data_IF_319938693049
#
_entry.id   IF_319938693049
#
_cell.length_a   1.000
_cell.length_b   1.000
_cell.length_c   1.000
_cell.angle_alpha   90.00
_cell.angle_beta   90.00
_cell.angle_gamma   90.00
#
_symmetry.space_group_name_H-M   'P 1'
#
loop_
_entity.id
_entity.type
_entity.pdbx_description
1 polymer ?
#
# COMPACT_ATOMS: atom_id res chain seq x y z
N UNK A 1 -5.10 28.97 41.03
CA UNK A 1 -3.96 28.97 39.72
C UNK A 1 -4.08 30.15 39.05
N UNK A 2 -3.29 31.37 38.63
CA UNK A 2 -3.08 32.21 37.81
C UNK A 2 -3.48 32.28 36.75
N UNK A 3 -3.64 33.50 35.86
CA UNK A 3 -4.46 32.84 34.75
C UNK A 3 -2.58 32.89 33.89
N UNK A 4 -1.54 34.01 34.61
CA UNK A 4 -0.25 33.60 33.73
C UNK A 4 0.07 32.47 33.68
N UNK A 5 0.23 31.70 34.38
CA UNK A 5 0.24 30.38 35.11
C UNK A 5 -0.53 29.51 33.93
N UNK A 6 -1.38 29.33 33.37
CA UNK A 6 -2.63 28.80 32.86
C UNK A 6 -1.77 28.62 31.57
N UNK A 7 -1.80 29.93 30.85
CA UNK A 7 -1.42 30.73 29.53
C UNK A 7 0.39 30.02 29.30
N UNK A 8 0.98 29.98 30.47
CA UNK A 8 2.66 29.25 30.41
C UNK A 8 2.05 27.96 30.12
N UNK A 9 1.47 27.42 30.78
CA UNK A 9 1.54 26.19 30.41
C UNK A 9 0.60 25.57 29.33
N UNK A 10 0.09 26.12 28.78
CA UNK A 10 -1.29 26.16 27.49
C UNK A 10 -0.31 26.24 26.43
N UNK A 11 0.90 27.41 26.11
CA UNK A 11 1.87 27.72 25.73
C UNK A 11 3.13 26.56 25.48
N UNK A 12 3.41 26.05 26.18
CA UNK A 12 4.42 24.58 26.32
C UNK A 12 3.88 23.80 26.17
N UNK A 13 2.70 23.45 26.39
CA UNK A 13 2.35 22.06 25.83
C UNK A 13 1.85 22.08 24.26
N UNK A 14 1.01 23.48 23.39
CA UNK A 14 1.07 23.62 22.49
C UNK A 14 2.75 23.52 21.24
N UNK A 15 3.52 24.14 22.07
CA UNK A 15 4.55 24.30 21.42
C UNK A 15 5.50 23.20 21.46
N UNK A 16 4.94 21.82 22.47
CA UNK A 16 5.75 20.73 22.26
C UNK A 16 4.05 19.72 21.14
N UNK A 17 3.51 19.78 20.97
CA UNK A 17 2.24 19.86 20.30
C UNK A 17 2.66 20.14 18.41
N UNK A 18 3.02 21.31 18.67
CA UNK A 18 3.96 21.78 17.17
C UNK A 18 4.34 20.98 16.62
N UNK A 19 5.71 20.35 17.95
CA UNK A 19 7.09 20.24 17.55
C UNK A 19 7.08 18.60 17.59
N UNK A 20 5.88 17.90 17.56
CA UNK A 20 5.94 16.26 17.35
C UNK A 20 6.67 15.66 18.52
N UNK A 21 7.15 16.69 19.29
CA UNK A 21 7.80 15.84 20.83
C UNK A 21 7.35 15.45 21.73
N UNK A 22 5.72 15.57 21.59
CA UNK A 22 5.24 14.95 22.73
C UNK A 22 4.50 13.30 22.39
N UNK A 23 5.07 12.67 21.32
CA UNK A 23 4.19 11.73 20.76
C UNK A 23 5.80 10.79 20.64
N UNK A 24 6.65 11.46 20.56
CA UNK A 24 8.00 10.86 19.57
C UNK A 24 8.21 9.22 20.84
N UNK A 25 7.92 9.07 21.92
CA UNK A 25 7.89 7.43 22.06
C UNK A 25 6.45 6.75 22.34
N UNK A 26 5.46 6.82 21.28
CA UNK A 26 4.34 6.53 21.17
C UNK A 26 4.31 5.76 19.57
N UNK A 27 3.33 4.61 19.38
CA UNK A 27 3.04 3.87 18.16
C UNK A 27 2.81 5.05 16.93
N UNK A 28 3.08 4.75 15.84
CA UNK A 28 2.81 5.84 15.03
C UNK A 28 1.36 6.01 14.57
N UNK A 29 0.49 5.41 15.41
CA UNK A 29 -1.34 5.48 15.46
C UNK A 29 -1.31 6.72 16.36
N UNK A 30 -0.79 6.53 17.40
CA UNK A 30 -0.79 7.31 18.54
C UNK A 30 -0.49 8.69 18.35
N UNK A 31 0.23 9.01 17.55
CA UNK A 31 1.11 10.25 16.57
C UNK A 31 -0.14 10.64 15.80
N UNK A 32 -0.81 10.34 15.15
CA UNK A 32 -1.70 10.64 14.28
C UNK A 32 -3.11 11.01 14.49
N UNK A 33 -3.29 10.08 15.77
CA UNK A 33 -4.52 10.48 16.86
C UNK A 33 -4.23 11.87 17.22
N UNK A 34 -3.25 12.04 18.22
CA UNK A 34 -3.17 13.03 18.76
C UNK A 34 -2.99 14.46 17.44
N UNK A 35 -2.49 14.04 16.47
CA UNK A 35 -2.33 15.34 15.95
C UNK A 35 -4.07 15.48 15.21
N UNK A 36 -4.59 14.58 14.42
CA UNK A 36 -5.86 14.83 14.45
C UNK A 36 -6.90 15.54 15.69
N UNK A 37 -6.97 15.02 16.68
CA UNK A 37 -7.69 15.56 17.73
C UNK A 37 -7.08 17.03 17.86
N UNK A 38 -6.10 17.46 18.21
CA UNK A 38 -5.65 18.49 18.38
C UNK A 38 -6.13 20.08 16.98
N UNK A 39 -5.86 19.13 15.96
CA UNK A 39 -6.63 20.27 15.02
C UNK A 39 -8.42 19.97 15.11
N UNK A 40 -8.64 18.70 15.22
CA UNK A 40 -10.21 18.72 15.77
C UNK A 40 -10.52 19.84 16.47
N UNK A 41 -10.02 19.73 17.64
CA UNK A 41 -10.26 21.00 18.84
C UNK A 41 -9.79 22.11 18.40
N UNK A 42 -8.55 22.77 17.41
CA UNK A 42 -8.83 24.39 17.04
C UNK A 42 -10.06 24.22 16.12
N UNK A 43 -10.08 23.52 15.21
CA UNK A 43 -11.48 23.51 14.38
C UNK A 43 -12.42 23.88 14.85
N UNK A 44 -13.02 22.87 15.93
CA UNK A 44 -13.90 22.97 17.03
C UNK A 44 -14.10 24.39 17.85
N UNK A 45 -12.72 24.88 17.91
CA UNK A 45 -12.60 26.73 18.84
C UNK A 45 -13.12 27.43 18.09
N UNK A 46 -11.98 27.60 16.08
CA UNK A 46 -13.40 28.26 15.26
C UNK A 46 -14.49 28.21 14.91
N UNK A 47 -14.99 27.09 15.26
CA UNK A 47 -16.32 26.96 14.81
C UNK A 47 -17.11 27.30 15.72
N UNK A 48 -17.02 27.12 17.18
CA UNK A 48 -17.56 27.58 18.01
C UNK A 48 -17.90 29.04 18.10
N UNK A 49 -16.87 29.71 17.66
CA UNK A 49 -16.34 31.42 17.71
C UNK A 49 -17.22 32.00 16.41
N UNK A 50 -17.63 30.98 15.39
CA UNK A 50 -18.38 31.47 14.15
C UNK A 50 -19.52 30.84 14.08
N UNK A 51 -20.32 29.95 14.76
CA UNK A 51 -21.45 29.71 14.68
C UNK A 51 -22.64 30.05 16.07
N UNK A 52 -21.57 31.04 16.95
CA UNK A 52 -22.32 32.67 17.70
C UNK A 52 -23.01 33.32 16.65
N UNK A 53 -22.61 33.33 15.52
CA UNK A 53 -23.15 34.51 14.50
C UNK A 53 -24.15 34.27 13.62
N UNK A 54 -24.15 33.30 13.25
CA UNK A 54 -24.96 32.55 11.95
C UNK A 54 -25.71 31.31 11.95
N UNK A 55 -27.05 31.09 11.85
CA UNK A 55 -27.95 29.85 12.28
C UNK A 55 -27.38 28.82 10.98
N UNK A 56 -27.42 29.54 9.60
CA UNK A 56 -26.44 28.65 8.26
C UNK A 56 -25.27 28.35 8.25
N UNK A 57 -25.04 28.77 8.36
CA UNK A 57 -23.04 28.47 8.55
C UNK A 57 -22.85 27.45 10.08
N UNK A 58 -24.08 27.07 10.94
CA UNK A 58 -23.34 26.29 11.88
C UNK A 58 -23.77 24.89 11.08
N UNK A 59 -25.33 24.60 10.41
CA UNK A 59 -25.12 23.67 9.56
C UNK A 59 -24.05 22.78 8.70
N UNK A 60 -23.55 23.68 8.15
CA UNK A 60 -22.61 22.88 7.07
C UNK A 60 -20.99 22.87 8.24
N UNK A 61 -21.16 23.48 8.92
CA UNK A 61 -20.09 23.18 10.03
C UNK A 61 -20.37 21.84 10.72
N UNK A 62 -21.43 21.64 11.20
CA UNK A 62 -22.32 20.70 11.83
C UNK A 62 -22.04 19.25 11.29
N UNK A 63 -22.11 19.21 9.89
CA UNK A 63 -22.06 18.56 8.79
C UNK A 63 -20.28 17.74 8.46
N UNK A 64 -19.40 18.78 8.23
CA UNK A 64 -18.00 18.64 8.46
C UNK A 64 -17.39 18.33 9.39
N UNK A 65 -18.18 18.78 10.47
CA UNK A 65 -17.48 17.86 12.23
C UNK A 65 -17.80 16.21 12.16
N UNK A 66 -19.60 16.25 11.85
CA UNK A 66 -19.87 14.83 11.94
C UNK A 66 -19.16 13.91 10.61
N UNK A 67 -18.46 14.61 9.51
CA UNK A 67 -17.82 13.48 8.67
C UNK A 67 -16.42 13.19 9.28
N UNK A 68 -15.53 14.20 10.10
CA UNK A 68 -14.17 14.04 10.75
C UNK A 68 -14.61 12.80 11.80
N UNK A 69 -15.53 13.69 12.36
CA UNK A 69 -15.77 12.41 13.86
C UNK A 69 -15.88 11.30 13.14
N UNK A 70 -16.82 11.06 12.27
CA UNK A 70 -16.82 9.66 11.23
C UNK A 70 -15.83 9.11 11.15
N UNK A 71 -14.76 10.19 10.42
CA UNK A 71 -13.46 9.80 9.99
C UNK A 71 -12.65 9.27 11.39
N UNK A 72 -12.47 9.83 12.29
CA UNK A 72 -11.99 9.43 13.62
C UNK A 72 -12.58 8.28 14.40
N UNK A 73 -13.79 8.14 14.20
CA UNK A 73 -14.24 6.57 14.73
C UNK A 73 -14.50 5.92 14.05
N UNK A 74 -13.82 5.80 12.89
CA UNK A 74 -14.64 4.65 11.74
C UNK A 74 -13.58 3.70 12.61
N UNK A 75 -13.66 2.52 12.95
CA UNK A 75 -12.76 1.52 13.40
C UNK A 75 -11.98 1.15 12.55
N UNK A 76 -10.69 0.98 12.67
CA UNK A 76 -9.77 0.72 12.14
C UNK A 76 -9.83 -0.51 11.16
N UNK A 77 -10.91 -1.60 11.62
CA UNK A 77 -10.92 -2.90 11.29
C UNK A 77 -11.89 -2.57 9.76
N UNK A 78 -12.91 -1.25 9.99
CA UNK A 78 -13.85 -1.30 8.81
C UNK A 78 -12.94 -0.29 7.75
N UNK A 79 -11.88 0.83 8.28
CA UNK A 79 -10.51 0.77 7.54
C UNK A 79 -9.90 -0.17 7.05
N UNK A 80 -10.54 -1.17 5.96
CA UNK A 80 -9.49 -1.69 5.16
C UNK A 80 -8.24 -1.88 4.57
N UNK A 81 -7.12 -2.35 4.70
CA UNK A 81 -5.75 -1.79 4.88
C UNK A 81 -5.51 -0.65 3.73
N UNK A 82 -6.57 -0.30 2.74
CA UNK A 82 -6.68 0.96 1.83
C UNK A 82 -7.33 1.51 1.47
N UNK A 83 -8.30 2.20 2.43
CA UNK A 83 -9.89 2.62 2.77
C UNK A 83 -8.98 4.45 3.07
N UNK A 84 -7.77 4.15 4.61
CA UNK A 84 -7.34 5.44 5.06
C UNK A 84 -7.37 6.62 4.00
N UNK A 85 -6.32 6.43 2.92
CA UNK A 85 -5.53 6.97 1.81
C UNK A 85 -6.24 7.89 1.26
N UNK A 86 -7.20 7.12 0.66
CA UNK A 86 -8.77 7.61 -0.14
C UNK A 86 -9.09 8.40 0.66
N UNK A 87 -9.60 7.92 1.75
CA UNK A 87 -10.69 8.79 2.79
C UNK A 87 -10.27 10.12 3.41
N UNK A 88 -8.75 10.14 3.62
CA UNK A 88 -7.87 11.54 3.85
C UNK A 88 -8.58 12.52 3.05
N UNK A 89 -8.38 12.47 1.48
CA UNK A 89 -8.96 13.40 0.62
C UNK A 89 -10.36 14.01 0.67
N UNK A 90 -11.41 13.59 1.47
CA UNK A 90 -12.62 13.45 2.09
C UNK A 90 -12.69 14.62 2.65
N UNK A 91 -11.99 14.47 3.55
CA UNK A 91 -11.65 15.41 4.90
C UNK A 91 -11.47 16.23 4.88
N UNK A 92 -10.54 16.70 3.96
CA UNK A 92 -9.88 18.21 3.50
C UNK A 92 -10.70 19.03 2.31
N UNK A 93 -11.34 17.81 1.75
CA UNK A 93 -12.64 18.54 1.01
C UNK A 93 -13.93 18.87 1.93
N UNK A 94 -13.92 18.44 3.02
CA UNK A 94 -15.32 18.45 4.16
C UNK A 94 -14.90 19.60 4.56
N UNK A 95 -13.84 19.58 5.23
CA UNK A 95 -12.79 21.20 5.61
C UNK A 95 -12.72 22.45 4.71
N UNK A 96 -12.62 22.57 3.27
CA UNK A 96 -12.60 23.27 2.30
C UNK A 96 -13.79 23.62 2.44
N UNK A 97 -14.46 22.71 1.88
CA UNK A 97 -16.53 23.37 1.97
C UNK A 97 -16.76 23.96 2.83
N UNK A 98 -16.40 23.86 4.18
CA UNK A 98 -16.83 24.71 5.49
C UNK A 98 -16.39 26.01 5.92
N UNK A 99 -14.77 25.80 5.26
CA UNK A 99 -14.24 27.27 5.31
C UNK A 99 -14.46 28.25 3.90
N UNK A 100 -15.06 27.53 2.95
CA UNK A 100 -16.21 28.21 2.09
C UNK A 100 -16.83 29.02 2.15
N UNK A 101 -18.12 28.01 2.92
CA UNK A 101 -19.34 28.53 3.32
C UNK A 101 -18.69 29.94 4.09
N UNK A 102 -17.96 29.38 5.61
CA UNK A 102 -17.82 30.43 6.12
C UNK A 102 -17.14 32.40 5.20
N UNK A 103 -16.31 31.84 4.86
CA UNK A 103 -15.94 32.91 4.21
C UNK A 103 -17.32 33.55 3.14
N UNK A 104 -17.57 32.59 2.88
CA UNK A 104 -19.17 33.49 1.82
C UNK A 104 -19.97 34.01 2.39
N UNK A 105 -20.07 34.41 4.28
CA UNK A 105 -20.74 34.90 5.23
C UNK A 105 -20.39 36.64 5.09
N UNK A 106 -21.79 37.36 5.21
CA UNK A 106 -21.28 38.66 5.39
C UNK A 106 -20.15 39.22 6.75
N UNK A 107 -20.84 38.71 7.57
CA UNK A 107 -20.28 38.84 9.40
C UNK A 107 -18.84 38.40 8.88
N UNK A 108 -18.18 37.54 8.17
CA UNK A 108 -16.83 37.50 8.00
C UNK A 108 -16.29 37.87 7.02
N UNK A 109 -16.65 38.60 6.24
CA UNK A 109 -16.35 39.17 5.14
C UNK A 109 -15.30 40.61 5.37
N UNK A 110 -15.56 41.23 6.72
CA UNK A 110 -15.45 42.08 7.13
C UNK A 110 -14.16 42.29 7.94
N UNK A 111 -14.24 41.08 8.90
CA UNK A 111 -12.75 41.10 9.64
C UNK A 111 -11.65 39.60 8.65
N UNK A 112 -11.67 39.21 8.35
CA UNK A 112 -10.75 38.23 7.55
C UNK A 112 -10.95 38.39 6.40
N UNK A 113 -9.50 38.03 5.74
CA UNK A 113 -9.65 38.19 4.23
C UNK A 113 -9.92 36.70 4.13
N UNK A 114 -11.11 36.46 2.92
CA UNK A 114 -11.64 34.93 2.73
C UNK A 114 -10.88 34.36 1.86
N UNK A 115 -9.77 35.01 1.33
CA UNK A 115 -8.58 34.39 0.61
C UNK A 115 -7.38 33.62 1.19
N UNK A 116 -7.19 34.01 2.41
CA UNK A 116 -6.18 32.69 3.32
C UNK A 116 -7.12 32.65 4.10
N UNK A 117 -8.23 32.51 4.76
CA UNK A 117 -8.65 31.52 5.60
C UNK A 117 -9.23 30.11 4.48
N UNK A 118 -8.91 30.37 2.88
CA UNK A 118 -9.13 29.32 1.87
C UNK A 118 -7.34 28.99 1.45
N UNK A 119 -7.10 29.93 1.46
CA UNK A 119 -5.32 29.41 0.99
C UNK A 119 -4.47 28.36 2.27
N UNK A 120 -4.82 29.12 2.98
CA UNK A 120 -4.03 28.04 4.17
C UNK A 120 -4.37 26.71 4.52
N UNK A 121 -5.89 26.23 4.52
CA UNK A 121 -5.84 24.84 4.72
C UNK A 121 -5.69 24.16 3.17
N UNK A 122 -5.52 24.83 1.90
CA UNK A 122 -5.53 24.78 0.98
C UNK A 122 -3.98 24.21 0.97
N UNK A 123 -2.42 25.48 1.18
CA UNK A 123 -1.60 24.67 1.28
C UNK A 123 -1.33 23.42 2.47
N UNK A 124 -2.14 23.94 3.44
CA UNK A 124 -2.03 22.35 4.70
C UNK A 124 -2.42 21.09 3.80
N UNK A 125 -3.31 21.04 2.98
CA UNK A 125 -4.01 19.52 1.83
C UNK A 125 -2.39 19.62 1.30
N UNK A 126 -2.17 20.44 0.18
CA UNK A 126 -0.76 20.27 -0.40
C UNK A 126 0.30 20.27 0.20
N UNK A 127 0.62 20.55 1.17
CA UNK A 127 1.98 20.06 2.19
C UNK A 127 1.80 18.54 3.02
N UNK A 128 0.87 18.39 3.59
CA UNK A 128 0.09 16.88 3.65
C UNK A 128 0.46 16.28 2.82
N UNK A 129 -0.54 16.37 1.63
CA UNK A 129 -0.42 15.26 0.77
C UNK A 129 1.26 15.32 0.34
N UNK A 130 1.87 16.01 -0.67
CA UNK A 130 3.18 16.29 -0.96
C UNK A 130 4.13 15.36 0.35
N UNK A 131 3.95 15.71 1.44
CA UNK A 131 5.07 15.32 2.94
C UNK A 131 5.16 13.88 2.65
N UNK A 132 3.65 13.23 2.78
CA UNK A 132 3.47 11.97 3.14
C UNK A 132 3.52 11.25 1.87
N UNK A 133 2.55 11.86 0.57
CA UNK A 133 3.00 11.07 -0.29
C UNK A 133 3.98 10.99 -1.36
N UNK A 134 5.15 12.12 -1.60
CA UNK A 134 6.05 11.90 -2.08
C UNK A 134 6.89 11.20 -1.44
N UNK A 135 7.30 11.26 -0.44
CA UNK A 135 8.72 10.35 0.18
C UNK A 135 8.33 8.96 0.19
N UNK A 136 7.12 8.56 0.17
CA UNK A 136 6.44 7.12 0.55
C UNK A 136 6.05 6.52 -0.61
N UNK A 137 5.94 7.15 -2.10
CA UNK A 137 5.33 7.00 -3.47
C UNK A 137 6.79 7.12 -3.63
N UNK A 138 7.51 7.58 -3.82
CA UNK A 138 9.07 7.38 -4.35
C UNK A 138 9.38 5.93 -4.22
N UNK A 139 9.60 5.82 -2.64
CA UNK A 139 10.14 4.37 -2.24
C UNK A 139 8.86 3.24 -2.95
N UNK A 140 7.84 3.43 -3.04
CA UNK A 140 7.07 2.52 -3.63
C UNK A 140 7.71 2.17 -4.66
N UNK A 141 7.74 3.58 -5.55
CA UNK A 141 8.02 3.48 -7.45
C UNK A 141 8.97 3.06 -7.73
N UNK A 142 9.99 3.04 -6.33
CA UNK A 142 11.71 2.23 -6.06
C UNK A 142 11.10 0.68 -5.88
N UNK A 143 10.29 0.00 -5.03
CA UNK A 143 10.17 -0.92 -4.94
C UNK A 143 9.35 -1.67 -5.91
N UNK A 144 8.32 -0.70 -6.55
CA UNK A 144 7.56 -1.22 -8.08
C UNK A 144 8.51 -1.08 -8.74
N UNK A 145 9.32 -0.55 -9.24
CA UNK A 145 10.57 -0.74 -10.38
C UNK A 145 11.60 -1.96 -10.16
N UNK A 146 11.51 -1.97 -9.11
CA UNK A 146 12.79 -3.13 -8.60
C UNK A 146 11.96 -5.05 -9.11
N UNK A 147 10.58 -4.79 -8.25
CA UNK A 147 10.01 -5.38 -8.78
C UNK A 147 9.88 -6.19 -10.01
N UNK A 148 9.60 -5.14 -10.44
CA UNK A 148 9.29 -5.39 -12.30
C UNK A 148 10.51 -5.30 -13.30
N UNK A 149 11.65 -5.51 -12.84
CA UNK A 149 13.17 -5.50 -13.39
C UNK A 149 13.01 -7.05 -14.29
N UNK A 150 12.28 -7.70 -13.73
CA UNK A 150 12.49 -8.86 -14.22
C UNK A 150 11.65 -9.22 -15.76
N UNK A 151 10.59 -8.29 -15.71
CA UNK A 151 9.36 -8.53 -16.37
C UNK A 151 10.15 -8.93 -17.96
N UNK A 152 10.88 -8.38 -18.63
CA UNK A 152 11.50 -8.82 -19.80
C UNK A 152 11.46 -10.08 -20.11
N UNK A 153 12.29 -10.63 -19.07
CA UNK A 153 12.70 -12.18 -19.15
C UNK A 153 11.16 -13.09 -19.12
N UNK A 154 10.22 -12.47 -18.93
CA UNK A 154 9.03 -13.21 -18.65
C UNK A 154 8.41 -13.26 -20.26
N UNK A 155 8.31 -14.31 -20.53
CA UNK A 155 7.13 -14.38 -21.72
C UNK A 155 5.96 -14.38 -21.82
N UNK A 156 5.32 -13.88 -23.15
CA UNK A 156 3.84 -13.96 -23.25
C UNK A 156 3.38 -15.33 -23.17
N UNK A 157 1.75 -14.84 -22.43
CA UNK A 157 0.76 -16.06 -22.75
C UNK A 157 1.40 -17.25 -21.49
N UNK A 158 2.11 -16.86 -20.16
CA UNK A 158 3.08 -17.57 -19.55
C UNK A 158 1.92 -17.75 -18.36
N UNK A 159 2.46 -18.77 -17.73
CA UNK A 159 1.99 -18.89 -16.11
C UNK A 159 2.94 -18.29 -15.29
N UNK A 160 2.70 -17.22 -13.93
CA UNK A 160 3.25 -16.83 -12.94
C UNK A 160 2.77 -16.65 -11.68
N UNK A 161 4.17 -17.46 -10.62
CA UNK A 161 3.60 -17.67 -9.47
C UNK A 161 4.31 -16.65 -8.47
N UNK A 162 3.60 -15.58 -8.17
CA UNK A 162 4.39 -14.50 -6.92
C UNK A 162 3.87 -14.76 -5.65
N UNK A 163 5.47 -15.30 -5.49
CA UNK A 163 5.60 -16.09 -4.02
C UNK A 163 6.72 -14.65 -3.09
N UNK A 164 5.77 -13.85 -1.98
CA UNK A 164 6.15 -12.98 -1.02
C UNK A 164 7.28 -13.98 -0.01
N UNK A 165 7.89 -13.17 0.30
CA UNK A 165 9.17 -12.92 1.42
C UNK A 165 8.82 -12.33 2.70
N UNK A 166 8.37 -12.59 3.99
CA UNK A 166 7.76 -11.46 4.85
C UNK A 166 9.19 -11.25 5.42
N UNK A 167 10.00 -10.43 5.10
CA UNK A 167 11.27 -10.05 5.94
C UNK A 167 11.08 -8.95 6.14
N UNK A 168 10.87 -8.96 7.73
CA UNK A 168 11.18 -7.64 8.13
C UNK A 168 12.23 -6.75 8.23
N UNK A 169 11.80 -5.31 7.40
CA UNK A 169 12.71 -4.63 6.92
C UNK A 169 13.20 -4.06 8.00
N UNK A 170 14.37 -3.40 7.89
CA UNK A 170 14.95 -2.22 8.83
C UNK A 170 14.07 -0.95 9.48
N UNK A 171 13.65 -0.60 8.20
CA UNK A 171 12.12 0.28 8.07
C UNK A 171 10.51 -0.27 7.95
N UNK A 172 10.21 -0.07 9.57
CA UNK A 172 8.84 0.02 9.12
C UNK A 172 7.66 0.16 8.22
N UNK A 173 8.32 1.44 7.98
CA UNK A 173 7.54 1.76 6.22
C UNK A 173 7.87 1.12 5.18
N UNK A 174 9.01 0.70 4.75
CA UNK A 174 9.28 -0.42 3.93
C UNK A 174 8.49 -1.72 4.30
N UNK A 175 8.49 -2.13 5.53
CA UNK A 175 7.28 -3.11 5.51
C UNK A 175 6.53 -3.17 5.58
N UNK A 176 5.51 -1.96 5.88
CA UNK A 176 4.32 -1.72 5.08
C UNK A 176 3.88 -1.63 3.54
N UNK A 177 5.01 -0.94 2.67
CA UNK A 177 4.77 -0.79 1.75
C UNK A 177 5.12 -2.06 0.77
N UNK A 178 5.89 -2.80 1.28
CA UNK A 178 5.90 -4.13 0.42
C UNK A 178 4.50 -4.61 0.82
N UNK A 179 4.18 -4.90 1.61
CA UNK A 179 2.31 -5.40 1.53
C UNK A 179 1.79 -4.90 0.49
N UNK A 180 1.93 -3.39 0.15
CA UNK A 180 1.08 -2.94 -1.40
C UNK A 180 1.30 -3.30 -2.49
N UNK A 181 2.76 -4.08 -2.39
CA UNK A 181 3.25 -5.21 -3.46
C UNK A 181 2.31 -6.52 -3.17
N UNK A 182 2.09 -6.77 -2.77
CA UNK A 182 1.47 -8.22 -2.02
C UNK A 182 0.77 -8.90 -3.44
N UNK A 183 0.42 -8.07 -4.33
CA UNK A 183 -0.47 -8.56 -5.79
C UNK A 183 0.12 -8.11 -6.90
N UNK A 184 1.86 -8.23 -6.95
CA UNK A 184 2.20 -7.41 -7.85
C UNK A 184 2.56 -8.60 -8.94
N UNK A 185 2.50 -9.87 -8.68
CA UNK A 185 2.23 -10.64 -10.18
C UNK A 185 1.01 -10.44 -11.32
N UNK A 186 0.31 -9.83 -10.55
CA UNK A 186 -0.87 -9.33 -11.44
C UNK A 186 -0.18 -8.37 -12.31
N UNK A 187 0.86 -7.83 -12.06
CA UNK A 187 1.05 -6.73 -13.19
C UNK A 187 2.14 -7.43 -14.14
N UNK A 188 2.37 -8.79 -14.03
CA UNK A 188 3.35 -9.34 -15.25
C UNK A 188 2.20 -10.14 -15.97
N UNK A 189 0.93 -10.38 -15.23
CA UNK A 189 0.08 -11.38 -15.97
C UNK A 189 -0.75 -10.03 -16.64
N UNK A 190 -1.25 -8.96 -16.30
CA UNK A 190 -1.40 -7.99 -17.60
C UNK A 190 -0.62 -7.95 -18.62
N UNK A 191 0.92 -7.33 -18.43
CA UNK A 191 2.21 -6.65 -18.84
C UNK A 191 2.38 -7.62 -19.75
N UNK A 192 2.16 -9.10 -20.15
CA UNK A 192 2.92 -9.87 -20.55
C UNK A 192 1.62 -10.97 -20.92
N UNK A 193 0.69 -10.79 -20.94
CA UNK A 193 -0.60 -11.71 -21.19
C UNK A 193 -0.29 -12.95 -21.04
N UNK A 194 -0.08 -13.08 -19.12
CA UNK A 194 0.08 -14.10 -18.37
C UNK A 194 -0.56 -14.23 -17.40
N UNK A 195 -0.92 -15.59 -16.71
CA UNK A 195 -1.81 -16.05 -15.65
C UNK A 195 -1.00 -15.95 -14.24
N UNK A 196 -1.09 -14.93 -13.85
CA UNK A 196 -1.33 -14.97 -12.51
C UNK A 196 -1.37 -16.33 -11.38
N UNK A 197 -0.94 -17.26 -11.17
CA UNK A 197 -1.28 -18.61 -10.34
C UNK A 197 -1.71 -18.03 -9.04
N UNK A 198 -1.55 -16.85 -8.09
CA UNK A 198 -1.54 -17.07 -6.99
C UNK A 198 -2.87 -15.78 -6.85
N UNK A 199 -3.42 -15.36 -7.31
CA UNK A 199 -4.49 -13.91 -7.37
C UNK A 199 -5.68 -14.57 -6.47
N UNK A 200 -5.41 -13.67 -5.26
CA UNK A 200 -6.12 -14.41 -4.15
C UNK A 200 -7.48 -13.74 -4.08
N UNK A 201 -7.56 -12.35 -4.98
CA UNK A 201 -9.14 -12.36 -4.83
C UNK A 201 -10.00 -13.29 -5.60
N UNK A 202 -9.48 -14.11 -6.81
CA UNK A 202 -10.46 -15.06 -7.10
C UNK A 202 -10.98 -16.50 -6.01
N UNK A 203 -10.23 -15.97 -4.77
CA UNK A 203 -10.34 -17.13 -4.01
C UNK A 203 -11.82 -16.35 -2.99
N UNK A 204 -11.71 -14.92 -2.89
CA UNK A 204 -12.47 -14.40 -2.43
C UNK A 204 -14.29 -14.34 -2.65
N UNK A 205 -14.54 -14.26 -3.93
CA UNK A 205 -15.56 -13.97 -4.87
C UNK A 205 -15.69 -12.59 -4.36
N UNK A 206 -14.85 -11.30 -4.28
CA UNK A 206 -15.26 -9.76 -4.55
C UNK A 206 -14.74 -9.38 -5.58
N UNK A 207 -14.90 -10.35 -6.17
CA UNK A 207 -14.18 -10.23 -7.84
C UNK A 207 -14.77 -11.10 -8.64
N UNK A 208 -15.04 -10.72 -10.22
CA UNK A 208 -15.68 -11.19 -10.97
C UNK A 208 -15.14 -12.56 -11.72
N UNK A 209 -13.45 -12.54 -11.42
CA UNK A 209 -12.63 -13.62 -11.28
C UNK A 209 -12.91 -14.84 -10.56
N UNK A 210 -12.88 -16.16 -10.88
CA UNK A 210 -12.94 -16.86 -10.02
C UNK A 210 -11.86 -18.43 -10.19
N UNK A 211 -11.33 -18.77 -9.47
CA UNK A 211 -10.77 -20.31 -9.72
C UNK A 211 -11.95 -21.19 -9.78
N UNK A 212 -11.99 -22.04 -11.16
CA UNK A 212 -12.68 -23.95 -10.72
C UNK A 212 -12.12 -24.24 -9.30
N UNK A 213 -13.33 -24.63 -8.98
CA UNK A 213 -13.09 -25.56 -7.56
C UNK A 213 -11.87 -26.56 -7.81
N UNK A 214 -11.82 -27.66 -8.71
CA UNK A 214 -10.74 -28.10 -8.58
C UNK A 214 -9.58 -27.66 -8.99
N UNK A 215 -9.14 -26.55 -9.88
CA UNK A 215 -7.99 -25.73 -10.25
C UNK A 215 -7.89 -25.30 -9.12
N UNK A 216 -8.45 -24.44 -7.58
CA UNK A 216 -7.86 -23.79 -6.59
C UNK A 216 -7.15 -23.61 -6.17
N UNK A 217 -6.00 -22.78 -6.05
CA UNK A 217 -4.59 -22.82 -5.71
C UNK A 217 -4.61 -23.42 -4.24
N UNK A 218 -5.46 -21.99 -3.53
CA UNK A 218 -5.96 -21.84 -2.06
C UNK A 218 -6.20 -23.28 -1.40
N UNK A 219 -6.93 -24.14 -2.07
CA UNK A 219 -7.42 -25.63 -2.06
C UNK A 219 -6.24 -26.56 -1.59
N UNK A 220 -5.35 -26.37 -2.75
CA UNK A 220 -4.90 -27.93 -3.03
C UNK A 220 -3.59 -28.01 -3.21
N UNK A 221 -2.77 -26.43 -3.34
CA UNK A 221 -1.47 -26.80 -3.48
C UNK A 221 -0.74 -25.36 -3.00
N UNK A 222 -1.15 -24.60 -2.46
CA UNK A 222 -0.97 -22.89 -1.57
C UNK A 222 -1.57 -23.42 -0.56
N UNK A 223 -0.74 -23.21 1.04
CA UNK A 223 -1.49 -23.38 2.20
C UNK A 223 -0.76 -22.21 2.66
N UNK A 224 -1.73 -21.06 2.21
CA UNK A 224 -2.29 -19.63 2.33
C UNK A 224 -3.15 -18.94 2.92
N UNK A 225 -3.19 -19.78 4.35
CA UNK A 225 -4.43 -19.61 5.14
C UNK A 225 -4.60 -18.05 5.71
N UNK A 226 -3.51 -16.83 6.04
CA UNK A 226 -3.77 -15.65 5.85
C UNK A 226 -3.45 -14.95 5.14
N UNK A 227 -3.80 -13.23 4.61
CA UNK A 227 -3.08 -12.30 3.57
C UNK A 227 -1.56 -12.21 4.01
N UNK A 228 -1.15 -12.91 4.46
CA UNK A 228 0.23 -12.15 5.80
C UNK A 228 0.90 -13.87 5.83
N UNK A 229 0.36 -15.02 5.37
CA UNK A 229 2.12 -15.82 5.26
C UNK A 229 3.42 -15.20 5.31
N UNK A 230 4.44 -15.61 6.35
CA UNK A 230 5.42 -15.56 6.08
C UNK A 230 6.24 -15.34 5.21
N UNK A 231 6.15 -17.36 4.85
CA UNK A 231 6.99 -17.82 3.27
C UNK A 231 5.59 -18.67 3.19
N UNK A 232 4.81 -18.55 1.80
CA UNK A 232 3.42 -19.62 1.54
C UNK A 232 4.11 -21.17 1.51
N UNK A 233 3.76 -21.61 1.63
CA UNK A 233 4.04 -23.32 1.67
C UNK A 233 3.02 -23.94 -0.03
N UNK A 234 4.12 -23.73 -0.89
CA UNK A 234 4.05 -24.02 -1.85
C UNK A 234 4.02 -25.68 -2.17
N UNK A 235 3.22 -26.50 -2.67
CA UNK A 235 3.63 -27.55 -3.71
C UNK A 235 3.56 -27.67 -4.55
N UNK A 236 5.00 -27.79 -5.25
CA UNK A 236 4.77 -27.71 -6.78
C UNK A 236 4.63 -28.66 -7.74
N UNK A 237 5.16 -30.19 -6.63
CA UNK A 237 4.20 -31.62 -7.57
C UNK A 237 2.92 -31.38 -7.60
N UNK A 238 2.21 -31.17 -6.41
CA UNK A 238 0.65 -30.83 -6.58
C UNK A 238 0.13 -29.93 -7.51
N UNK A 239 0.87 -29.30 -7.74
CA UNK A 239 0.68 -27.69 -8.81
C UNK A 239 0.91 -28.67 -10.17
N UNK A 240 1.91 -28.97 -10.80
CA UNK A 240 2.08 -30.03 -11.94
C UNK A 240 1.15 -31.22 -12.52
N UNK A 241 0.49 -31.79 -10.74
CA UNK A 241 -0.39 -32.95 -11.09
C UNK A 241 -1.95 -32.46 -11.79
N UNK A 242 -2.12 -31.42 -11.02
CA UNK A 242 -3.59 -30.53 -10.91
C UNK A 242 -3.50 -29.69 -12.52
N UNK A 243 -2.62 -28.94 -12.70
CA UNK A 243 -2.76 -28.09 -13.97
C UNK A 243 -2.45 -28.67 -15.20
N UNK A 244 -3.29 -28.24 -16.28
CA UNK A 244 -3.06 -28.62 -17.32
C UNK A 244 -1.72 -27.96 -18.11
N UNK A 245 -1.10 -26.85 -17.42
CA UNK A 245 0.28 -26.25 -17.83
C UNK A 245 1.22 -25.90 -16.87
N UNK A 246 2.57 -26.56 -17.49
CA UNK A 246 3.37 -26.39 -15.96
C UNK A 246 3.69 -24.80 -15.57
N UNK A 247 4.04 -25.19 -14.57
CA UNK A 247 4.35 -23.56 -13.66
C UNK A 247 5.47 -22.76 -14.59
N UNK A 248 5.35 -22.23 -15.47
CA UNK A 248 6.59 -21.41 -15.93
C UNK A 248 7.59 -20.39 -15.31
N UNK A 249 7.28 -19.28 -14.53
CA UNK A 249 8.20 -18.67 -13.22
C UNK A 249 7.48 -18.68 -11.97
N UNK A 250 8.79 -18.55 -11.12
CA UNK A 250 8.61 -18.08 -9.36
C UNK A 250 9.06 -16.93 -9.48
N UNK A 251 8.17 -16.12 -9.22
CA UNK A 251 8.85 -14.78 -8.46
C UNK A 251 8.63 -14.57 -7.32
N UNK A 252 10.14 -14.47 -6.68
CA UNK A 252 10.17 -14.73 -5.42
C UNK A 252 10.48 -12.78 -4.54
N UNK A 253 9.15 -12.48 -3.89
CA UNK A 253 9.56 -11.01 -3.63
C UNK A 253 9.81 -11.14 -2.17
N UNK A 254 10.94 -10.18 -1.94
CA UNK A 254 11.29 -9.45 -0.82
C UNK A 254 13.20 -9.89 -0.10
N UNK A 255 13.36 -9.38 0.93
CA UNK A 255 14.84 -9.78 1.44
C UNK A 255 15.24 -10.66 1.51
N UNK A 256 15.69 -11.95 0.81
CA UNK A 256 16.03 -13.23 1.15
C UNK A 256 16.90 -13.18 1.93
N UNK A 257 18.09 -12.54 2.25
CA UNK A 257 19.42 -12.64 2.56
C UNK A 257 18.77 -12.11 4.21
N UNK A 258 18.41 -11.11 4.10
CA UNK A 258 17.28 -10.57 5.85
C UNK A 258 16.35 -11.27 6.06
N UNK A 259 15.85 -12.28 5.44
CA UNK A 259 14.65 -12.73 5.78
C UNK A 259 15.56 -14.54 6.37
N UNK A 260 16.28 -14.97 5.47
CA UNK A 260 17.30 -16.14 6.57
C UNK A 260 17.81 -15.48 7.56
N UNK A 261 18.07 -14.48 8.06
CA UNK A 261 18.43 -14.16 9.56
C UNK A 261 17.53 -14.93 10.66
N UNK A 262 16.16 -14.83 10.53
CA UNK A 262 14.99 -14.96 11.60
C UNK A 262 15.07 -16.68 11.11
N UNK A 263 15.09 -17.09 12.42
CA UNK A 263 15.17 -18.44 12.60
C UNK A 263 13.73 -19.53 12.34
N UNK A 264 12.62 -18.26 12.25
CA UNK A 264 11.31 -18.66 12.26
C UNK A 264 11.47 -19.15 10.24
N UNK A 265 12.14 -18.52 9.54
CA UNK A 265 11.79 -18.08 8.35
C UNK A 265 12.94 -19.05 7.36
N UNK A 266 14.04 -19.29 8.44
CA UNK A 266 15.00 -20.22 7.59
C UNK A 266 14.99 -21.28 7.08
N UNK A 267 14.03 -22.65 7.85
CA UNK A 267 13.78 -23.44 7.38
C UNK A 267 13.12 -23.92 6.27
N UNK A 268 11.82 -22.84 6.26
CA UNK A 268 10.59 -22.46 5.37
C UNK A 268 11.38 -22.12 4.05
N UNK A 269 12.22 -21.24 4.33
CA UNK A 269 13.13 -20.80 2.94
C UNK A 269 13.60 -21.68 1.85
N UNK A 270 15.01 -22.37 2.75
CA UNK A 270 15.62 -23.60 2.53
C UNK A 270 14.72 -24.12 1.74
N UNK A 271 13.58 -24.70 2.09
CA UNK A 271 12.94 -25.41 1.35
C UNK A 271 12.63 -25.43 0.25
N UNK A 272 12.24 -24.40 0.06
CA UNK A 272 11.36 -23.24 -1.04
C UNK A 272 12.63 -23.41 -2.18
N UNK A 273 13.42 -22.53 -1.56
CA UNK A 273 14.62 -22.74 -2.49
C UNK A 273 14.98 -24.37 -2.84
N UNK A 274 15.38 -24.79 -2.51
CA UNK A 274 16.07 -26.53 -2.87
C UNK A 274 14.55 -27.10 -3.51
N UNK A 275 13.21 -26.64 -3.53
CA UNK A 275 12.32 -27.15 -4.15
C UNK A 275 12.47 -26.86 -5.05
N UNK A 276 13.04 -24.93 -5.63
CA UNK A 276 12.61 -24.22 -6.68
C UNK A 276 14.20 -25.38 -7.98
N UNK A 277 15.20 -24.99 -7.19
CA UNK A 277 16.59 -25.24 -7.67
C UNK A 277 16.09 -27.12 -8.29
N UNK A 278 15.35 -27.89 -8.42
CA UNK A 278 15.06 -29.20 -8.63
C UNK A 278 14.45 -28.88 -10.44
N UNK A 279 13.79 -27.69 -10.15
CA UNK A 279 12.94 -27.82 -11.57
C UNK A 279 12.73 -26.30 -12.02
N UNK A 280 13.37 -25.32 -11.64
CA UNK A 280 13.62 -23.98 -11.94
C UNK A 280 15.38 -23.63 -12.22
N UNK A 281 15.49 -22.81 -13.19
CA UNK A 281 16.64 -22.05 -13.24
C UNK A 281 16.57 -20.71 -12.65
N UNK A 282 17.23 -19.74 -11.43
CA UNK A 282 17.40 -18.33 -11.20
C UNK A 282 17.86 -17.55 -12.33
N UNK A 283 16.72 -16.98 -13.08
CA UNK A 283 17.13 -16.16 -14.17
C UNK A 283 17.31 -14.66 -14.27
N UNK A 284 17.40 -14.09 -13.00
CA UNK A 284 17.33 -12.68 -12.90
C UNK A 284 17.10 -12.46 -11.08
N UNK A 285 18.57 -11.60 -10.70
CA UNK A 285 18.05 -10.73 -9.86
C UNK A 285 17.94 -9.57 -9.76
N UNK A 286 17.07 -8.82 -8.96
CA UNK A 286 17.14 -7.21 -9.14
C UNK A 286 18.21 -6.17 -8.56
N UNK A 287 18.46 -5.59 -9.11
CA UNK A 287 19.66 -4.54 -8.56
C UNK A 287 18.94 -2.81 -8.17
N UNK A 288 19.02 -2.64 -7.08
CA UNK A 288 19.99 -2.14 -5.91
C UNK A 288 19.89 -3.75 -5.26
N UNK A 289 18.54 -3.66 -4.63
CA UNK A 289 18.49 -3.61 -2.83
C UNK A 289 18.56 -5.89 -3.19
N UNK A 290 18.16 -6.04 -4.29
CA UNK A 290 18.47 -7.82 -5.01
C UNK A 290 16.97 -8.11 -4.34
N UNK A 291 15.69 -7.57 -3.84
CA UNK A 291 14.73 -7.69 -3.46
C UNK A 291 13.37 -9.09 -4.46
N UNK A 292 14.01 -9.19 -5.75
CA UNK A 292 13.13 -9.56 -6.90
C UNK A 292 14.11 -11.00 -7.48
N UNK A 293 13.69 -12.20 -7.49
CA UNK A 293 14.18 -13.20 -8.03
C UNK A 293 13.67 -14.15 -8.78
N UNK A 294 13.84 -14.07 -9.74
CA UNK A 294 13.04 -14.62 -10.87
C UNK A 294 13.31 -15.61 -11.56
N UNK A 295 13.05 -17.00 -11.57
CA UNK A 295 13.25 -18.16 -11.82
C UNK A 295 12.25 -18.60 -12.85
N UNK A 296 13.12 -19.09 -13.78
CA UNK A 296 12.12 -19.90 -14.59
C UNK A 296 12.04 -21.71 -15.15
N UNK A 297 10.89 -22.21 -15.24
CA UNK A 297 11.21 -23.86 -15.10
C UNK A 297 12.23 -24.27 -16.67
N UNK A 298 12.76 -25.15 -16.15
CA UNK A 298 14.03 -26.04 -16.61
C UNK A 298 13.57 -26.48 -18.19
N UNK A 299 12.27 -27.10 -18.08
CA UNK A 299 11.64 -27.79 -19.20
C UNK A 299 10.93 -26.75 -20.31
N UNK A 300 10.98 -25.64 -19.66
CA UNK A 300 10.77 -24.51 -21.12
C UNK A 300 12.18 -24.01 -22.05
N UNK A 301 13.95 -24.46 -21.57
CA UNK A 301 14.94 -24.28 -22.29
C UNK A 301 14.40 -24.52 -24.03
N UNK A 302 13.90 -25.27 -24.22
CA UNK A 302 14.23 -26.22 -25.35
C UNK A 302 13.32 -26.17 -26.45
N UNK A 303 12.51 -24.80 -26.54
CA UNK A 303 11.63 -24.28 -27.52
C UNK A 303 12.17 -22.87 -28.14
N UNK A 304 13.42 -22.63 -27.62
CA UNK A 304 13.70 -21.26 -28.41
C UNK A 304 15.32 -21.73 -29.13
N UNK A 305 15.41 -22.98 -29.43
CA UNK A 305 16.56 -23.03 -29.70
C UNK A 305 16.15 -24.03 -31.42
N UNK A 306 15.19 -22.75 -31.88
CA UNK A 306 14.96 -23.79 -33.03
C UNK A 306 15.76 -22.90 -34.02
N UNK A 307 17.09 -22.68 -34.65
CA UNK A 307 17.99 -21.68 -35.20
C UNK A 307 17.13 -21.02 -36.48
N UNK A 308 16.60 -19.94 -36.24
CA UNK A 308 16.27 -19.42 -37.60
C UNK A 308 17.02 -19.45 -38.66
N UNK A 309 16.62 -20.56 -39.06
CA UNK A 309 17.46 -20.96 -41.00
C UNK A 309 16.26 -21.06 -42.22
N UNK A 310 14.73 -20.46 -41.85
CA UNK A 310 14.23 -20.37 -42.78
C UNK A 310 13.88 -19.17 -43.31
N UNK A 311 14.52 -17.46 -42.39
CA UNK A 311 14.11 -16.31 -43.39
C UNK A 311 15.47 -16.05 -44.07
N UNK A 312 15.57 -17.10 -45.32
CA UNK A 312 16.18 -16.56 -46.58
C UNK A 312 15.70 -16.59 -47.62
N UNK A 313 14.51 -16.33 -48.59
CA UNK A 313 14.27 -16.33 -49.87
C UNK A 313 13.31 -15.98 -50.23
N UNK A 314 13.00 -15.07 -50.99
CA UNK A 314 12.17 -14.44 -51.99
C UNK A 314 12.00 -12.93 -51.64
N UNK A 315 11.85 -11.64 -51.96
CA UNK A 315 13.22 -11.14 -53.33
C UNK A 315 12.59 -11.84 -54.84
N UNK A 316 10.90 -11.65 -55.10
CA UNK A 316 11.16 -11.30 -56.35
C UNK A 316 9.98 -10.11 -56.59
#
# INVERSE_FOLDING_TARGET
MNIESLAAFAGNRLGMLFSGKVFSGLSDATQYIGTALSVFLLFLIVVFIACRWDRRSASFVFLSLSILLLYLFIPFQVQVRWVPERTTIYLFLSLLLAISVLASSESYRYRFDPGLLIIFPAIMLIAYSTYHHSNNHLKVNEYLTEYMSGLDRVEKNSTILAIRVASPMPDKVGSHLLHKLLQGGSYYAVLRDSVDVKLFQANTKVVPVVYRKSKNPYRHWIRDTEIIDLVPQVDFGTFASISEKPLDYVLIWGNLQEAMRYEKLKAPLNRLISDLEKDFDLISVSSPLGFMHLFRNRTKLDLTAVPDSSFRGAAE
#
